data_IF_387549399735
#
_entry.id   IF_387549399735
#
_cell.length_a   1.000
_cell.length_b   1.000
_cell.length_c   1.000
_cell.angle_alpha   90.00
_cell.angle_beta   90.00
_cell.angle_gamma   90.00
#
_symmetry.space_group_name_H-M   'P 1'
#
loop_
_entity.id
_entity.type
_entity.pdbx_description
1 polymer ?
#
# COMPACT_ATOMS: atom_id res chain seq x y z
N UNK A 1 -11.53 5.78 50.77
CA UNK A 1 -10.35 5.77 50.26
C UNK A 1 -10.65 5.17 48.95
N UNK A 2 -11.54 5.64 47.84
CA UNK A 2 -11.91 5.15 46.68
C UNK A 2 -10.82 5.14 45.48
N UNK A 3 -10.38 3.72 45.29
CA UNK A 3 -9.60 3.93 44.04
C UNK A 3 -10.31 4.31 42.93
N UNK A 4 -9.75 5.30 42.04
CA UNK A 4 -10.56 5.62 40.62
C UNK A 4 -9.65 5.23 39.95
N UNK A 5 -10.31 4.14 39.40
CA UNK A 5 -10.11 3.36 38.24
C UNK A 5 -10.22 4.05 36.65
N UNK A 6 -9.19 5.12 36.13
CA UNK A 6 -9.28 5.46 35.09
C UNK A 6 -9.93 4.45 33.93
N UNK A 7 -10.81 5.04 33.49
CA UNK A 7 -11.43 3.99 32.30
C UNK A 7 -10.58 4.80 31.14
N UNK A 8 -9.79 3.72 30.75
CA UNK A 8 -8.97 3.86 29.21
C UNK A 8 -10.34 3.44 28.16
N UNK A 9 -10.77 4.93 27.73
CA UNK A 9 -11.92 5.15 26.89
C UNK A 9 -11.17 4.45 25.25
N UNK A 10 -11.02 3.45 24.70
CA UNK A 10 -10.15 3.06 23.40
C UNK A 10 -11.60 2.59 22.54
N UNK A 11 -12.08 3.35 22.18
CA UNK A 11 -13.32 3.28 21.04
C UNK A 11 -12.65 3.77 20.48
N UNK A 12 -11.38 3.38 19.59
CA UNK A 12 -11.21 3.68 18.14
C UNK A 12 -12.03 3.02 17.34
N UNK A 13 -12.54 4.14 16.98
CA UNK A 13 -13.69 3.53 15.73
C UNK A 13 -13.05 2.73 14.40
N UNK A 14 -13.43 0.79 14.26
CA UNK A 14 -12.30 0.37 13.29
C UNK A 14 -12.94 1.18 12.22
N UNK A 15 -12.19 1.46 11.61
CA UNK A 15 -12.63 2.64 9.98
C UNK A 15 -11.77 1.29 9.04
N UNK A 16 -12.43 1.43 7.66
CA UNK A 16 -12.01 1.37 6.35
C UNK A 16 -10.50 1.49 6.04
N UNK A 17 -9.20 1.06 5.61
CA UNK A 17 -8.05 1.27 5.56
C UNK A 17 -8.06 1.37 3.95
N UNK A 18 -7.59 2.32 3.63
CA UNK A 18 -6.89 2.16 2.14
C UNK A 18 -5.44 2.24 1.61
N UNK A 19 -5.02 0.78 1.56
CA UNK A 19 -3.42 0.23 1.57
C UNK A 19 -2.75 0.93 0.64
N UNK A 20 -2.78 1.77 -0.35
CA UNK A 20 -2.09 1.90 -1.23
C UNK A 20 -2.84 3.11 -2.28
N UNK A 21 -2.07 4.51 -2.08
CA UNK A 21 -2.53 5.26 -3.12
C UNK A 21 -1.67 6.48 -3.13
N UNK A 22 -2.10 7.02 -3.88
CA UNK A 22 -1.33 9.01 -4.28
C UNK A 22 -1.86 9.60 -4.24
N UNK A 23 -1.93 10.36 -2.98
CA UNK A 23 -2.57 11.62 -2.57
C UNK A 23 -2.09 12.90 -3.54
N UNK A 24 -0.38 12.83 -3.43
CA UNK A 24 0.14 13.90 -3.73
C UNK A 24 -0.33 14.12 -5.51
N UNK A 25 -0.61 13.39 -6.27
CA UNK A 25 -0.74 13.24 -8.04
C UNK A 25 -1.91 14.46 -8.19
N UNK A 26 -1.66 15.01 -9.57
CA UNK A 26 -2.09 16.32 -9.60
C UNK A 26 -3.61 15.96 -9.71
N UNK A 27 -4.03 15.14 -10.23
CA UNK A 27 -5.39 14.78 -10.88
C UNK A 27 -6.33 14.65 -9.25
N UNK A 28 -5.33 14.92 -7.88
CA UNK A 28 -6.73 15.26 -6.98
C UNK A 28 -6.33 16.20 -6.27
N UNK A 29 -4.78 16.95 -6.56
CA UNK A 29 -4.98 18.34 -5.83
C UNK A 29 -5.76 19.11 -5.48
N UNK A 30 -6.52 19.76 -6.91
CA UNK A 30 -6.90 20.75 -6.72
C UNK A 30 -8.75 20.45 -5.95
N UNK A 31 -8.70 18.92 -5.96
CA UNK A 31 -10.04 18.75 -4.85
C UNK A 31 -9.63 17.99 -3.60
N UNK A 32 -8.21 17.68 -3.31
CA UNK A 32 -8.47 17.04 -2.00
C UNK A 32 -9.02 16.98 -0.84
N UNK A 33 -9.38 18.45 -0.36
CA UNK A 33 -10.52 18.93 0.71
C UNK A 33 -11.38 17.46 0.50
N UNK A 34 -12.19 17.65 -0.61
CA UNK A 34 -13.33 17.11 -0.76
C UNK A 34 -13.42 15.93 -1.37
N UNK A 35 -12.16 15.47 -1.40
CA UNK A 35 -11.70 14.20 -2.44
C UNK A 35 -11.68 13.09 -0.33
N UNK A 36 -10.63 14.01 0.61
CA UNK A 36 -10.72 13.20 1.40
C UNK A 36 -12.14 13.20 2.63
N UNK A 37 -13.04 14.15 2.55
CA UNK A 37 -13.98 14.67 3.23
C UNK A 37 -14.91 13.70 2.43
N UNK A 38 -14.98 12.63 1.11
CA UNK A 38 -15.81 11.86 0.53
C UNK A 38 -15.33 10.68 1.25
N UNK A 39 -14.01 10.35 1.51
CA UNK A 39 -13.45 9.05 1.51
C UNK A 39 -13.65 9.32 3.17
N UNK A 40 -13.47 9.80 3.79
CA UNK A 40 -14.22 10.02 5.55
C UNK A 40 -16.03 9.73 5.49
N UNK A 41 -17.05 10.32 4.86
CA UNK A 41 -18.03 10.34 4.55
C UNK A 41 -18.38 8.56 4.66
N UNK A 42 -17.64 7.82 3.85
CA UNK A 42 -17.79 6.43 3.57
C UNK A 42 -17.29 5.46 4.62
N UNK A 43 -16.67 6.23 6.08
CA UNK A 43 -15.54 5.45 7.12
C UNK A 43 -14.45 4.96 6.79
N UNK A 44 -13.89 6.02 5.44
CA UNK A 44 -12.47 5.54 5.30
C UNK A 44 -11.67 6.31 6.06
N UNK A 45 -10.90 5.93 7.31
CA UNK A 45 -9.47 6.60 8.24
C UNK A 45 -8.59 6.56 8.16
N UNK A 46 -8.08 5.92 6.94
CA UNK A 46 -6.51 5.57 6.95
C UNK A 46 -6.03 5.38 5.84
N UNK A 47 -5.22 6.35 5.42
CA UNK A 47 -4.09 6.20 3.86
C UNK A 47 -2.81 5.76 3.75
N UNK A 48 -2.26 5.11 3.44
CA UNK A 48 -0.77 4.77 3.00
C UNK A 48 -0.01 5.03 1.68
N UNK A 49 -0.14 6.38 1.70
CA UNK A 49 0.20 7.05 0.61
C UNK A 49 1.48 7.06 -0.29
N UNK A 50 1.74 6.76 -1.34
CA UNK A 50 2.88 6.51 -1.76
C UNK A 50 3.33 7.39 -2.77
N UNK A 51 4.88 7.75 -2.45
CA UNK A 51 5.60 8.30 -3.66
C UNK A 51 6.11 7.85 -4.53
N UNK A 52 6.05 8.47 -5.58
CA UNK A 52 6.71 7.33 -6.55
C UNK A 52 8.19 7.76 -7.51
N UNK A 53 8.20 9.03 -7.10
CA UNK A 53 9.92 9.47 -7.03
C UNK A 53 10.38 10.33 -6.18
N UNK A 54 11.77 11.05 -6.05
CA UNK A 54 12.38 11.63 -5.21
C UNK A 54 11.36 13.12 -5.03
N UNK A 55 10.76 13.63 -6.25
CA UNK A 55 10.21 15.02 -6.37
C UNK A 55 8.70 14.85 -5.43
N UNK A 56 8.31 13.73 -5.24
CA UNK A 56 7.61 13.50 -4.18
C UNK A 56 7.34 13.43 -2.63
N UNK A 57 8.39 13.00 -2.43
CA UNK A 57 8.57 12.31 -1.06
C UNK A 57 8.53 13.80 -0.07
N UNK A 58 8.59 14.97 -0.21
CA UNK A 58 8.42 16.18 0.53
C UNK A 58 6.93 16.66 0.39
N UNK A 59 6.15 16.14 -0.75
CA UNK A 59 4.75 16.48 -0.81
C UNK A 59 3.80 15.47 -0.23
N UNK A 60 4.56 13.91 -0.10
CA UNK A 60 3.63 12.85 0.62
C UNK A 60 4.36 12.93 2.71
N UNK A 61 5.06 13.49 2.90
CA UNK A 61 5.42 13.66 3.85
C UNK A 61 4.77 15.11 4.74
N UNK A 62 4.70 16.06 3.64
CA UNK A 62 3.49 17.13 3.93
C UNK A 62 2.55 16.63 4.11
N UNK A 63 1.82 15.74 3.30
CA UNK A 63 0.68 15.26 3.39
C UNK A 63 0.15 14.96 4.55
N UNK A 64 1.10 13.76 5.16
CA UNK A 64 1.09 13.06 6.57
C UNK A 64 1.07 14.30 7.77
N UNK A 65 1.96 15.26 7.80
CA UNK A 65 2.09 16.60 8.42
C UNK A 65 0.76 17.15 8.52
N UNK A 66 -0.47 17.24 7.51
CA UNK A 66 -1.51 17.98 7.49
C UNK A 66 -2.51 17.17 8.03
N UNK A 67 -2.69 16.17 7.24
CA UNK A 67 -4.14 15.05 7.03
C UNK A 67 -3.72 13.64 8.28
N UNK A 68 -3.76 13.68 9.59
CA UNK A 68 -3.19 12.52 10.25
C UNK A 68 -3.87 11.19 10.25
N UNK A 69 -5.04 10.83 9.65
CA UNK A 69 -5.06 9.57 8.45
C UNK A 69 -3.92 9.25 7.33
N UNK A 70 -2.91 10.06 7.01
CA UNK A 70 -2.19 9.40 5.98
C UNK A 70 -0.93 9.10 6.84
N UNK A 71 -0.63 8.41 6.10
CA UNK A 71 0.75 7.27 6.54
C UNK A 71 1.53 7.33 5.31
N UNK A 72 2.76 7.74 5.40
CA UNK A 72 3.93 8.17 4.46
C UNK A 72 4.63 7.25 3.92
N UNK A 73 4.68 7.00 2.68
CA UNK A 73 5.42 5.80 2.19
C UNK A 73 6.57 6.69 1.00
N UNK A 74 8.13 6.55 1.10
CA UNK A 74 8.72 7.46 0.37
C UNK A 74 9.94 6.64 -0.12
N UNK A 75 9.64 6.00 -1.46
CA UNK A 75 10.61 5.38 -2.59
C UNK A 75 10.57 5.96 -3.89
N UNK A 76 11.25 5.17 -4.83
CA UNK A 76 11.43 5.50 -6.24
C UNK A 76 11.01 4.33 -7.06
N UNK A 77 9.64 4.77 -7.59
CA UNK A 77 9.15 3.67 -8.16
C UNK A 77 10.13 3.02 -9.83
N UNK A 78 10.00 2.24 -10.48
CA UNK A 78 10.82 1.77 -11.79
C UNK A 78 10.62 2.52 -12.70
N UNK A 79 9.49 3.17 -12.82
CA UNK A 79 9.68 3.79 -13.78
C UNK A 79 10.87 4.99 -13.85
N UNK A 80 11.05 5.48 -12.76
CA UNK A 80 12.05 6.83 -12.57
C UNK A 80 13.85 6.27 -12.47
N UNK A 81 13.79 4.82 -12.93
CA UNK A 81 15.23 4.37 -12.49
C UNK A 81 16.07 4.64 -13.35
N UNK A 82 15.92 5.25 -14.76
CA UNK A 82 16.80 5.57 -15.58
C UNK A 82 17.18 7.38 -15.18
N UNK A 83 16.11 7.84 -14.58
CA UNK A 83 15.99 9.46 -13.91
C UNK A 83 16.72 9.67 -12.64
N UNK A 84 17.41 8.91 -12.20
CA UNK A 84 17.36 8.92 -10.49
C UNK A 84 18.76 9.81 -10.32
N UNK A 85 18.43 11.12 -9.05
CA UNK A 85 19.85 11.75 -9.08
C UNK A 85 20.99 11.05 -8.25
N UNK A 86 22.17 11.81 -8.59
CA UNK A 86 22.99 11.19 -7.96
C UNK A 86 22.82 11.34 -6.32
N UNK A 87 23.40 11.08 -5.18
CA UNK A 87 23.28 11.42 -3.86
C UNK A 87 21.80 10.95 -3.26
N UNK A 88 20.78 10.47 -4.04
CA UNK A 88 19.40 10.30 -3.92
C UNK A 88 19.07 8.96 -2.75
N UNK A 89 20.16 8.22 -1.98
CA UNK A 89 20.05 6.95 -1.66
C UNK A 89 20.24 8.26 0.30
N UNK A 90 21.45 8.69 0.14
CA UNK A 90 21.45 9.28 1.22
C UNK A 90 20.57 10.66 1.24
N UNK A 91 19.77 11.09 0.68
CA UNK A 91 18.74 11.44 1.04
C UNK A 91 16.89 10.91 1.74
N UNK A 92 17.07 9.20 0.75
CA UNK A 92 16.38 8.64 1.34
C UNK A 92 16.24 8.58 3.18
N UNK A 93 17.90 8.17 3.28
CA UNK A 93 18.44 7.72 4.78
C UNK A 93 18.36 8.95 6.03
N UNK A 94 18.30 9.70 5.29
CA UNK A 94 18.03 11.61 6.11
C UNK A 94 16.96 11.05 6.49
N UNK A 95 15.75 11.37 5.31
CA UNK A 95 14.45 11.13 5.87
C UNK A 95 13.59 9.97 6.55
N UNK A 96 14.32 9.09 6.18
CA UNK A 96 14.06 7.83 7.00
C UNK A 96 14.76 7.92 8.17
N UNK A 97 15.51 8.34 8.73
CA UNK A 97 16.26 8.82 10.20
C UNK A 97 15.07 9.63 10.99
N UNK A 98 14.63 10.82 10.07
CA UNK A 98 13.71 12.04 10.22
C UNK A 98 12.53 11.86 10.31
N UNK A 99 11.85 10.87 9.98
CA UNK A 99 10.52 10.89 9.45
C UNK A 99 9.94 9.50 9.76
N UNK A 100 8.33 9.54 10.58
CA UNK A 100 7.39 8.18 10.72
C UNK A 100 7.32 7.59 9.16
N UNK A 101 7.70 6.98 8.49
CA UNK A 101 7.23 6.53 7.20
C UNK A 101 7.79 5.18 6.65
N UNK A 102 7.24 4.67 5.74
CA UNK A 102 7.99 3.37 5.02
C UNK A 102 8.59 3.59 3.63
N UNK A 103 8.86 2.58 3.20
CA UNK A 103 9.96 2.47 1.82
C UNK A 103 8.43 2.18 0.76
N UNK A 104 8.84 2.94 0.03
CA UNK A 104 7.66 2.56 -1.59
C UNK A 104 7.25 3.63 -2.05
N UNK A 105 6.94 3.62 -3.45
CA UNK A 105 6.78 2.53 -4.12
C UNK A 105 7.54 2.36 -4.77
N UNK A 106 7.97 0.60 -4.33
CA UNK A 106 9.00 0.57 -5.33
C UNK A 106 9.08 -0.63 -6.01
N UNK A 107 10.06 -1.19 -6.93
CA UNK A 107 9.91 -2.76 -7.46
C UNK A 107 10.38 -2.83 -9.05
N UNK A 108 9.66 -3.67 -9.39
CA UNK A 108 9.83 -4.10 -10.66
C UNK A 108 8.70 -4.13 -11.94
N UNK A 109 9.02 -3.53 -13.20
CA UNK A 109 8.24 -3.53 -13.99
C UNK A 109 8.76 -3.57 -15.48
N UNK A 110 8.51 -4.88 -16.22
CA UNK A 110 8.84 -5.15 -17.40
C UNK A 110 7.96 -4.79 -18.62
N UNK A 111 6.51 -3.73 -18.26
CA UNK A 111 6.06 -3.09 -19.49
C UNK A 111 6.51 -1.77 -19.61
N UNK A 112 7.28 -1.52 -18.98
CA UNK A 112 8.35 0.23 -18.82
C UNK A 112 9.12 0.21 -19.28
N UNK A 113 9.90 0.83 -20.42
CA UNK A 113 10.73 1.20 -21.21
C UNK A 113 12.30 1.22 -20.51
N UNK A 114 12.09 1.50 -19.14
CA UNK A 114 13.49 1.49 -18.54
C UNK A 114 13.98 -0.22 -18.48
N UNK A 115 15.48 0.51 -18.29
CA UNK A 115 16.23 -0.70 -18.23
C UNK A 115 16.42 -1.67 -16.99
N UNK A 116 15.81 -2.68 -17.13
CA UNK A 116 15.35 -4.10 -16.41
C UNK A 116 16.75 -3.92 -14.96
N UNK A 117 17.81 -4.00 -15.61
CA UNK A 117 18.94 -3.68 -14.37
C UNK A 117 19.10 -3.20 -13.82
N UNK A 118 18.68 -1.89 -14.10
CA UNK A 118 18.84 -0.21 -12.96
C UNK A 118 17.68 -0.55 -12.29
N UNK A 119 16.41 -0.88 -12.89
CA UNK A 119 15.20 -1.04 -12.08
C UNK A 119 15.87 -2.36 -10.65
N UNK A 120 16.40 -3.47 -10.85
CA UNK A 120 16.64 -4.37 -10.16
C UNK A 120 17.72 -3.50 -8.93
N UNK A 121 18.80 -3.03 -9.23
CA UNK A 121 19.54 -2.52 -8.59
C UNK A 121 18.92 -1.60 -7.78
N UNK A 122 18.01 -0.61 -8.50
CA UNK A 122 17.33 0.40 -7.63
C UNK A 122 16.19 -0.07 -6.46
N UNK A 123 15.74 -1.57 -7.25
CA UNK A 123 15.04 -2.14 -6.06
C UNK A 123 15.70 -2.66 -4.98
N UNK A 124 16.50 -3.83 -5.29
CA UNK A 124 17.55 -4.14 -3.92
C UNK A 124 18.13 -2.75 -3.34
N UNK A 125 18.84 -1.92 -4.11
CA UNK A 125 19.24 -0.59 -2.73
C UNK A 125 18.01 -0.10 -1.87
N UNK A 126 16.57 -0.28 -2.23
CA UNK A 126 15.41 0.40 -1.43
C UNK A 126 15.15 -0.59 -0.45
N UNK A 127 15.12 -2.24 -0.89
CA UNK A 127 14.77 -3.23 -0.26
C UNK A 127 16.00 -3.23 0.80
N UNK A 128 17.20 -2.87 1.03
CA UNK A 128 18.75 -2.56 1.68
C UNK A 128 17.92 -2.02 2.92
N UNK A 129 17.50 -0.59 2.53
CA UNK A 129 17.16 0.65 3.06
C UNK A 129 16.09 0.10 4.21
N UNK A 130 15.16 -0.78 3.73
CA UNK A 130 13.76 -0.93 3.92
C UNK A 130 14.58 -1.87 5.48
N UNK A 131 14.85 -2.81 5.26
CA UNK A 131 15.92 -3.57 6.25
C UNK A 131 16.88 -2.58 7.10
N UNK A 132 17.79 -2.15 6.54
CA UNK A 132 18.58 -1.16 7.94
C UNK A 132 17.58 -0.38 8.77
N UNK A 133 16.59 -0.23 8.46
CA UNK A 133 15.71 1.25 8.81
C UNK A 133 14.48 0.32 9.72
N UNK A 134 14.63 -0.76 9.42
CA UNK A 134 13.38 -1.55 9.76
C UNK A 134 12.28 -1.02 9.61
N UNK A 135 11.70 -0.55 8.28
CA UNK A 135 10.25 0.05 7.73
C UNK A 135 10.14 -0.98 7.10
N UNK A 136 8.71 -1.15 6.77
CA UNK A 136 7.79 -1.34 5.89
C UNK A 136 7.90 -1.09 4.50
N UNK A 137 7.92 -2.51 3.82
CA UNK A 137 8.16 -2.14 1.86
C UNK A 137 6.54 -2.24 1.53
N UNK A 138 6.77 -1.43 0.00
CA UNK A 138 5.56 -1.49 -0.48
C UNK A 138 6.04 -1.56 -2.11
N UNK A 139 6.06 -2.51 -2.22
CA UNK A 139 6.17 -3.49 -3.78
C UNK A 139 5.12 -3.53 -4.99
N UNK A 140 5.81 -2.98 -5.96
CA UNK A 140 4.74 -2.88 -7.00
C UNK A 140 5.75 -3.97 -7.90
N UNK A 141 4.90 -4.46 -8.97
CA UNK A 141 5.38 -5.93 -9.41
C UNK A 141 4.31 -5.89 -11.00
N UNK A 142 5.13 -5.80 -12.12
CA UNK A 142 4.41 -6.30 -13.25
C UNK A 142 4.89 -6.50 -14.01
N UNK A 143 4.75 -8.10 -14.45
CA UNK A 143 5.23 -9.30 -15.30
C UNK A 143 6.69 -9.48 -14.87
N UNK A 144 6.78 -9.28 -13.41
CA UNK A 144 8.44 -9.60 -12.99
C UNK A 144 8.43 -10.36 -11.58
N UNK A 145 7.42 -11.47 -11.43
CA UNK A 145 6.87 -12.40 -10.18
C UNK A 145 8.13 -13.27 -10.03
N UNK A 146 9.07 -13.62 -10.76
CA UNK A 146 10.31 -14.46 -10.23
C UNK A 146 10.99 -13.55 -9.72
N UNK A 147 11.92 -12.67 -9.78
CA UNK A 147 12.84 -11.92 -9.54
C UNK A 147 12.44 -11.08 -8.55
N UNK A 148 11.12 -10.63 -7.90
CA UNK A 148 10.60 -9.97 -7.09
C UNK A 148 10.43 -11.15 -5.88
N UNK A 149 10.08 -12.50 -6.25
CA UNK A 149 9.65 -13.69 -4.95
C UNK A 149 11.12 -13.82 -4.59
N UNK A 150 11.98 -14.23 -5.62
CA UNK A 150 13.56 -14.69 -4.99
C UNK A 150 14.28 -13.44 -4.28
N UNK A 151 14.07 -12.19 -4.23
CA UNK A 151 13.89 -11.47 -3.49
C UNK A 151 13.12 -11.27 -2.18
N UNK A 152 12.37 -11.38 -2.12
CA UNK A 152 11.11 -11.17 -0.83
C UNK A 152 11.57 -12.84 -0.04
N UNK A 153 11.52 -13.53 -0.49
CA UNK A 153 12.28 -14.91 -0.08
C UNK A 153 13.23 -14.97 0.68
N UNK A 154 14.42 -14.44 -0.15
CA UNK A 154 15.76 -14.21 0.50
C UNK A 154 15.84 -12.90 1.54
N UNK A 155 14.66 -11.98 1.98
CA UNK A 155 15.58 -10.85 2.44
C UNK A 155 14.98 -10.98 3.41
N UNK A 156 12.70 -11.39 3.06
CA UNK A 156 11.92 -10.68 4.31
C UNK A 156 11.48 -12.17 4.79
N UNK A 157 12.17 -13.42 4.19
CA UNK A 157 11.95 -14.92 5.35
C UNK A 157 12.30 -15.23 6.78
N UNK A 158 11.86 -14.05 8.06
CA UNK A 158 12.41 -14.39 8.96
C UNK A 158 11.54 -13.50 9.88
N UNK A 159 11.50 -13.53 11.29
CA UNK A 159 10.69 -12.83 12.31
C UNK A 159 10.92 -11.83 12.20
N UNK A 160 12.32 -11.17 12.35
CA UNK A 160 12.78 -10.04 12.58
C UNK A 160 12.73 -8.73 10.89
N UNK A 161 12.54 -9.39 9.95
CA UNK A 161 12.28 -8.59 8.92
C UNK A 161 11.76 -7.50 8.70
N UNK A 162 10.69 -6.21 8.20
CA UNK A 162 10.09 -5.70 8.62
C UNK A 162 8.90 -6.02 7.48
N UNK A 163 7.51 -5.43 7.76
CA UNK A 163 6.70 -6.30 6.92
C UNK A 163 6.81 -5.73 5.30
N UNK A 164 5.97 -6.61 4.63
CA UNK A 164 6.01 -6.25 2.68
C UNK A 164 5.12 -6.52 2.73
N UNK A 165 4.65 -5.78 1.75
CA UNK A 165 3.10 -6.12 0.67
C UNK A 165 3.44 -5.82 -0.29
N UNK A 166 3.11 -6.73 -1.47
CA UNK A 166 2.77 -6.65 -2.68
C UNK A 166 1.50 -6.14 -2.77
N UNK A 167 1.48 -4.82 -3.38
CA UNK A 167 0.41 -3.97 -4.01
C UNK A 167 -0.19 -4.32 -5.56
N UNK A 168 -1.32 -4.60 -5.35
CA UNK A 168 -2.26 -4.15 -6.58
C UNK A 168 -2.13 -5.67 -7.46
N UNK A 169 -2.00 -6.72 -6.51
CA UNK A 169 -1.98 -8.01 -7.12
C UNK A 169 -2.31 -8.62 -8.17
N UNK A 170 -1.23 -8.87 -9.23
CA UNK A 170 -2.38 -9.68 -10.59
C UNK A 170 -0.91 -10.97 -10.62
N UNK A 171 -0.56 -11.83 -10.03
CA UNK A 171 0.01 -12.67 -10.17
C UNK A 171 -0.79 -14.24 -9.68
N UNK A 172 -0.11 -15.48 -9.64
CA UNK A 172 -1.00 -16.78 -9.91
C UNK A 172 -0.97 -17.02 -8.33
N UNK A 173 -2.18 -17.70 -7.92
CA UNK A 173 -2.23 -18.35 -6.39
C UNK A 173 -0.95 -18.95 -6.25
N UNK A 174 0.13 -19.93 -6.70
CA UNK A 174 1.41 -20.39 -6.61
C UNK A 174 2.30 -19.56 -6.37
N UNK A 175 2.05 -18.40 -6.94
CA UNK A 175 3.28 -17.03 -6.84
C UNK A 175 2.48 -16.57 -5.46
N UNK A 176 1.53 -16.27 -4.83
CA UNK A 176 0.85 -15.47 -3.84
C UNK A 176 1.22 -16.44 -2.61
N UNK A 177 0.97 -17.66 -2.57
CA UNK A 177 1.52 -19.02 -1.42
C UNK A 177 2.79 -18.39 -1.46
N UNK A 178 3.57 -18.54 -2.23
CA UNK A 178 5.16 -18.57 -2.06
C UNK A 178 5.52 -16.88 -1.10
N UNK A 179 4.70 -15.80 -1.33
CA UNK A 179 4.84 -14.78 -1.03
C UNK A 179 4.47 -15.11 0.32
N UNK A 180 3.17 -15.16 0.67
CA UNK A 180 2.71 -15.40 1.69
C UNK A 180 3.67 -16.34 3.12
N UNK A 181 3.92 -17.38 2.53
CA UNK A 181 4.68 -18.53 3.31
C UNK A 181 6.15 -17.40 3.40
N UNK A 182 6.76 -16.57 3.01
CA UNK A 182 8.06 -15.49 3.24
C UNK A 182 7.17 -14.52 4.15
N UNK A 183 6.12 -14.44 4.53
CA UNK A 183 5.50 -12.76 5.40
C UNK A 183 4.75 -12.28 4.93
N UNK A 184 4.88 -11.91 3.94
CA UNK A 184 4.32 -10.48 2.68
C UNK A 184 2.86 -10.62 2.76
N UNK A 185 2.26 -9.37 2.71
CA UNK A 185 0.42 -8.66 2.65
C UNK A 185 0.61 -9.27 0.90
N UNK A 186 -0.41 -9.15 1.24
CA UNK A 186 -1.17 -9.10 -0.83
C UNK A 186 -2.52 -8.09 -0.49
N UNK A 187 -2.13 -7.50 -0.98
CA UNK A 187 -3.09 -6.01 -1.68
C UNK A 187 -4.15 -6.47 -3.00
N UNK A 188 -5.09 -6.05 -3.05
CA UNK A 188 -6.10 -6.24 -3.92
C UNK A 188 -6.72 -4.37 -3.93
N UNK A 189 -6.81 -3.99 -5.18
CA UNK A 189 -6.99 -3.17 -5.49
C UNK A 189 -8.53 -2.85 -6.40
N UNK A 190 -9.32 -1.52 -6.29
CA UNK A 190 -10.39 -1.31 -7.10
C UNK A 190 -10.52 -2.05 -8.40
N UNK A 191 -9.98 -2.66 -9.00
CA UNK A 191 -10.18 -3.60 -10.27
C UNK A 191 -11.04 -4.89 -9.99
N UNK A 192 -10.79 -4.98 -8.88
CA UNK A 192 -11.76 -6.63 -8.44
C UNK A 192 -13.31 -5.85 -8.50
N UNK A 193 -13.70 -4.44 -8.51
CA UNK A 193 -14.99 -4.10 -9.13
C UNK A 193 -15.42 -4.41 -10.68
N UNK A 194 -14.21 -4.58 -11.18
CA UNK A 194 -15.08 -4.58 -12.73
C UNK A 194 -14.89 -6.39 -12.53
N UNK A 195 -16.11 -6.89 -14.24
CA UNK A 195 -16.48 -7.67 -14.00
C UNK A 195 -15.73 -8.92 -14.86
N UNK A 196 -14.73 -8.70 -15.14
CA UNK A 196 -13.66 -9.81 -15.99
C UNK A 196 -12.46 -9.44 -15.15
N UNK A 197 -12.38 -9.77 -13.82
CA UNK A 197 -10.99 -10.00 -13.29
C UNK A 197 -11.12 -11.38 -12.48
N UNK A 198 -11.52 -12.57 -12.65
CA UNK A 198 -11.58 -14.01 -12.39
C UNK A 198 -10.42 -14.35 -12.12
N UNK A 199 -9.15 -14.20 -12.44
CA UNK A 199 -8.03 -14.80 -12.09
C UNK A 199 -7.75 -13.88 -10.91
N UNK A 200 -7.69 -12.64 -10.72
CA UNK A 200 -7.48 -11.92 -9.31
C UNK A 200 -8.48 -12.37 -8.10
N UNK A 201 -9.89 -12.55 -8.75
CA UNK A 201 -11.07 -13.19 -7.48
C UNK A 201 -10.31 -14.82 -7.12
N UNK A 202 -10.26 -15.52 -7.64
CA UNK A 202 -9.69 -17.16 -6.94
C UNK A 202 -8.16 -16.69 -6.29
N UNK A 203 -7.18 -15.49 -6.99
CA UNK A 203 -6.52 -15.39 -5.56
C UNK A 203 -6.79 -14.76 -4.48
N UNK A 204 -7.51 -14.14 -4.79
CA UNK A 204 -7.97 -13.31 -3.11
C UNK A 204 -8.90 -14.28 -2.38
N UNK A 205 -9.38 -15.03 -3.03
CA UNK A 205 -10.28 -16.42 -2.48
C UNK A 205 -9.58 -17.10 -1.47
N UNK A 206 -8.28 -17.93 -2.20
CA UNK A 206 -7.01 -18.63 -1.64
C UNK A 206 -6.09 -17.65 -0.87
N UNK A 207 -6.04 -16.45 -0.30
CA UNK A 207 -5.34 -15.27 0.33
C UNK A 207 -6.30 -15.50 2.05
N UNK A 208 -4.78 -16.04 2.77
CA UNK A 208 -5.59 -16.11 4.16
C UNK A 208 -5.80 -14.50 4.90
N UNK A 209 -7.05 -14.19 5.37
CA UNK A 209 -7.12 -13.37 5.49
C UNK A 209 -6.20 -12.16 6.30
N UNK A 210 -5.39 -12.36 7.16
CA UNK A 210 -4.29 -11.92 8.50
C UNK A 210 -3.38 -11.53 7.01
N UNK A 211 -3.27 -12.24 5.72
CA UNK A 211 -2.76 -11.49 4.99
C UNK A 211 -2.64 -10.63 3.89
N UNK A 212 -4.05 -10.24 3.72
CA UNK A 212 -4.90 -9.80 3.00
C UNK A 212 -4.65 -7.89 3.43
N UNK A 213 -4.83 -6.67 2.83
CA UNK A 213 -4.95 -5.50 2.31
C UNK A 213 -5.87 -5.58 1.16
N UNK A 214 -6.43 -4.12 0.81
CA UNK A 214 -7.17 -3.40 0.24
C UNK A 214 -6.64 -2.04 -0.12
N UNK A 215 -6.86 -1.77 -1.11
CA UNK A 215 -6.54 -0.39 -1.59
C UNK A 215 -6.93 0.00 -2.93
N UNK A 216 -7.21 1.45 -3.15
CA UNK A 216 -7.50 2.15 -4.44
C UNK A 216 -6.72 2.16 -5.88
N UNK A 217 -5.64 2.36 -5.31
CA UNK A 217 -4.29 2.97 -6.16
C UNK A 217 -4.74 4.05 -6.99
N UNK A 218 -5.59 4.74 -6.10
CA UNK A 218 -6.25 6.24 -6.63
C UNK A 218 -4.85 7.39 -6.81
N UNK A 219 -4.96 7.81 -8.03
CA UNK A 219 -6.28 7.84 -8.91
C UNK A 219 -6.02 7.46 -10.28
N UNK A 220 -5.02 5.89 -9.85
CA UNK A 220 -5.82 5.04 -11.11
C UNK A 220 -6.28 4.01 -10.81
N UNK A 221 -6.39 2.84 -11.73
CA UNK A 221 -6.77 1.59 -11.47
C UNK A 221 -8.42 1.83 -11.36
N UNK A 222 -9.22 2.87 -11.34
CA UNK A 222 -10.87 3.05 -11.71
C UNK A 222 -10.88 1.64 -13.00
N UNK A 223 -12.40 1.60 -11.83
CA UNK A 223 -12.78 -0.45 -13.01
C UNK A 223 -12.84 0.29 -14.61
N UNK A 224 -12.53 -0.66 -15.50
CA UNK A 224 -12.91 -0.14 -16.73
C UNK A 224 -14.19 0.43 -17.51
N UNK A 225 -15.27 -0.71 -16.83
CA UNK A 225 -16.64 0.05 -17.37
C UNK A 225 -17.12 1.00 -16.53
N UNK A 226 -16.52 2.07 -15.74
CA UNK A 226 -16.63 3.21 -14.89
C UNK A 226 -15.94 4.26 -15.79
N UNK A 227 -14.96 4.07 -16.61
CA UNK A 227 -14.43 4.70 -17.49
C UNK A 227 -15.34 5.32 -18.39
N UNK A 228 -15.80 3.98 -19.01
CA UNK A 228 -16.09 3.67 -20.17
C UNK A 228 -17.91 4.52 -20.01
N UNK A 229 -18.65 4.38 -19.07
CA UNK A 229 -19.43 5.32 -18.77
C UNK A 229 -19.29 6.94 -18.55
N UNK A 230 -18.33 7.51 -19.03
CA UNK A 230 -18.02 8.71 -18.49
C UNK A 230 -17.86 9.36 -17.20
N UNK A 231 -18.46 8.53 -16.66
CA UNK A 231 -18.83 9.17 -14.77
C UNK A 231 -18.05 9.44 -13.74
N UNK A 232 -16.79 9.18 -14.57
CA UNK A 232 -15.46 9.43 -14.00
C UNK A 232 -14.30 9.73 -14.79
N UNK A 233 -13.02 10.69 -14.33
CA UNK A 233 -12.12 10.79 -14.65
C UNK A 233 -10.85 10.08 -14.61
N UNK A 234 -10.83 9.70 -13.05
CA UNK A 234 -9.99 8.99 -12.37
C UNK A 234 -10.74 8.25 -10.66
N UNK A 235 -10.16 7.48 -10.63
CA UNK A 235 -10.61 6.45 -8.90
C UNK A 235 -10.11 7.53 -7.78
N UNK A 236 -10.66 7.55 -6.61
CA UNK A 236 -10.97 7.79 -5.25
C UNK A 236 -10.97 7.15 -4.10
N UNK A 237 -10.26 7.62 -3.61
CA UNK A 237 -9.84 6.74 -1.75
C UNK A 237 -11.48 5.83 -1.37
N UNK A 238 -12.57 6.81 -1.70
CA UNK A 238 -13.70 6.62 -1.09
C UNK A 238 -14.07 5.44 -1.38
N UNK A 239 -13.88 4.77 -2.76
CA UNK A 239 -14.28 3.24 -3.39
C UNK A 239 -13.56 2.16 -2.64
N UNK A 240 -12.28 2.24 -1.79
CA UNK A 240 -12.34 1.19 -0.80
C UNK A 240 -13.15 0.62 -0.19
N UNK A 241 -14.14 1.09 0.74
CA UNK A 241 -15.21 0.66 1.17
C UNK A 241 -15.87 -0.16 0.46
N UNK A 242 -16.28 0.17 -1.01
CA UNK A 242 -17.36 -0.67 -1.69
C UNK A 242 -16.44 -1.83 -2.29
N UNK A 243 -15.12 -1.78 -2.49
CA UNK A 243 -13.87 -3.25 -2.33
C UNK A 243 -14.47 -4.23 -1.15
N UNK A 244 -14.07 -3.47 0.08
CA UNK A 244 -14.40 -4.38 1.10
C UNK A 244 -15.90 -5.10 0.97
N UNK A 245 -17.27 -4.60 0.63
CA UNK A 245 -18.04 -5.21 0.76
C UNK A 245 -17.97 -6.09 -0.53
N UNK A 246 -17.66 -6.15 -1.22
CA UNK A 246 -17.23 -7.23 -2.66
C UNK A 246 -16.49 -8.38 -2.04
N UNK A 247 -15.18 -7.94 -1.09
CA UNK A 247 -14.27 -8.67 -0.97
C UNK A 247 -15.09 -9.90 0.31
N UNK A 248 -16.05 -8.78 1.31
CA UNK A 248 -16.60 -10.28 2.00
C UNK A 248 -17.87 -10.84 1.63
N UNK A 249 -18.02 -10.85 0.50
CA UNK A 249 -19.28 -11.86 -0.33
C UNK A 249 -17.93 -12.77 -1.08
N UNK A 250 -17.20 -12.32 -1.94
CA UNK A 250 -16.13 -13.05 -2.39
C UNK A 250 -15.61 -13.98 -1.38
N UNK A 251 -15.22 -13.99 -0.16
CA UNK A 251 -14.90 -14.56 1.12
C UNK A 251 -15.84 -15.41 2.29
N UNK A 252 -17.05 -14.97 1.62
CA UNK A 252 -18.10 -15.57 2.59
C UNK A 252 -17.80 -15.09 4.05
N UNK A 253 -17.97 -14.15 4.37
CA UNK A 253 -17.06 -13.44 5.46
C UNK A 253 -18.35 -11.82 5.67
N UNK A 254 -18.49 -11.93 7.11
CA UNK A 254 -18.92 -10.46 7.41
C UNK A 254 -18.19 -9.43 7.12
N UNK A 255 -18.89 -8.20 6.46
CA UNK A 255 -17.94 -6.74 6.37
C UNK A 255 -17.13 -6.06 7.93
N UNK A 256 -18.06 -6.63 8.52
CA UNK A 256 -17.10 -5.77 9.73
C UNK A 256 -16.30 -6.61 10.38
N UNK A 257 -16.18 -8.09 10.21
CA UNK A 257 -15.27 -8.22 10.87
C UNK A 257 -14.27 -8.26 10.19
N UNK A 258 -14.67 -8.12 8.42
CA UNK A 258 -13.14 -8.36 7.66
C UNK A 258 -12.83 -7.10 7.61
N UNK A 259 -13.57 -6.02 8.08
CA UNK A 259 -13.05 -4.34 8.04
C UNK A 259 -12.23 -4.77 9.58
N UNK A 260 -12.39 -5.48 10.59
CA UNK A 260 -11.82 -5.02 11.55
C UNK A 260 -10.14 -6.04 11.47
N UNK A 261 -10.62 -7.14 10.61
CA UNK A 261 -9.03 -8.13 10.16
C UNK A 261 -8.00 -7.31 10.02
N UNK A 262 -8.74 -6.98 8.56
CA UNK A 262 -7.67 -5.70 7.62
C UNK A 262 -7.07 -4.57 8.30
N UNK A 263 -8.09 -3.80 9.32
CA UNK A 263 -7.60 -2.51 10.36
C UNK A 263 -6.06 -3.32 10.98
N UNK A 264 -6.36 -4.12 11.27
CA UNK A 264 -5.50 -5.16 12.47
C UNK A 264 -3.96 -5.31 11.61
N UNK A 265 -4.21 -6.01 10.28
CA UNK A 265 -3.30 -6.02 9.09
C UNK A 265 -2.56 -4.72 9.05
N UNK A 266 -3.25 -3.57 8.97
CA UNK A 266 -2.70 -2.39 8.58
C UNK A 266 -1.94 -2.04 9.70
N UNK A 267 -2.43 -2.20 11.04
CA UNK A 267 -1.99 -1.48 11.81
C UNK A 267 -0.12 -2.78 11.96
N UNK A 268 -0.22 -3.59 12.14
CA UNK A 268 0.78 -4.55 12.11
C UNK A 268 1.78 -4.18 11.16
N UNK A 269 1.42 -3.88 9.80
CA UNK A 269 1.87 -3.54 8.81
C UNK A 269 2.91 -2.36 8.87
N UNK A 270 2.35 -1.46 9.44
CA UNK A 270 2.58 -0.21 9.96
C UNK A 270 3.49 0.37 10.99
N UNK A 271 3.23 -0.66 12.46
CA UNK A 271 3.53 -0.77 13.32
C UNK A 271 5.57 -0.49 13.29
N UNK A 272 6.17 -0.99 12.36
CA UNK A 272 7.55 -0.73 12.09
C UNK A 272 7.79 0.76 11.53
N UNK A 273 7.06 1.44 10.89
CA UNK A 273 6.97 3.00 10.47
C UNK A 273 7.07 3.72 11.86
N UNK A 274 6.40 3.40 13.13
CA UNK A 274 6.03 4.28 14.22
C UNK A 274 6.70 4.00 15.05
N UNK A 275 8.11 3.11 15.05
CA UNK A 275 8.55 2.44 16.42
C UNK A 275 9.98 3.21 16.69
N UNK A 276 10.30 4.29 16.12
CA UNK A 276 11.30 5.49 16.47
C UNK A 276 10.74 7.10 16.96
N UNK A 277 10.09 7.18 18.20
CA UNK A 277 9.94 8.40 18.79
C UNK A 277 11.09 7.98 20.10
#
# INVERSE_FOLDING_TARGET
MKSSAEKINKNTEVSYLDAHLHLQDQRLQAQLPSVIARAGQKGVGQFFCNATSEDDWTKVIALAGTIPEVIPFIGIHPWYADSVAEGWRERLCLLLEQQSCGVGETGLDKRCPVDFTRQVALFKAQVDLALQYHRPLVVHCVRSWGPVVDIIEQEFAGESAPPVMLHSYSGSVETMRRLVTAGAYISFSTRLLGRDEKKIKKVLVETPVERILLETDSPDQLPAEWMAKGERAYNEPMWVADLYHQVAQLKNINVEDLKVSLWDNGKIFTHAAASRR
#
